data_IF_677736427028
#
_entry.id   IF_677736427028
#
_cell.length_a   1.000
_cell.length_b   1.000
_cell.length_c   1.000
_cell.angle_alpha   90.00
_cell.angle_beta   90.00
_cell.angle_gamma   90.00
#
_symmetry.space_group_name_H-M   'P 1'
#
loop_
_entity.id
_entity.type
_entity.pdbx_description
1 polymer ?
#
# COMPACT_ATOMS: atom_id res chain seq x y z
N UNK A 1 -2.15 -0.99 -7.67
CA UNK A 1 -1.54 -1.77 -8.51
C UNK A 1 -0.29 -2.34 -8.83
N UNK A 2 0.09 -3.84 -8.51
CA UNK A 2 0.71 -4.80 -8.52
C UNK A 2 1.13 -5.60 -9.63
N UNK A 3 2.40 -5.09 -9.65
CA UNK A 3 3.24 -5.29 -11.46
C UNK A 3 2.11 -5.53 -12.56
N UNK A 4 1.23 -4.23 -12.42
CA UNK A 4 0.55 -4.06 -13.84
C UNK A 4 -0.94 -4.47 -13.49
N UNK A 5 -1.32 -5.37 -12.28
CA UNK A 5 -2.69 -6.04 -12.11
C UNK A 5 -2.91 -5.36 -11.34
N UNK A 6 -4.24 -5.42 -10.38
CA UNK A 6 -5.37 -5.05 -9.66
C UNK A 6 -6.18 -5.55 -8.97
N UNK A 7 -6.32 -6.70 -7.79
CA UNK A 7 -7.17 -6.75 -7.48
C UNK A 7 -8.49 -6.90 -6.94
N UNK A 8 -9.34 -6.73 -6.50
CA UNK A 8 -10.52 -6.12 -6.01
C UNK A 8 -10.55 -5.51 -4.61
N UNK A 9 -9.80 -6.36 -4.36
CA UNK A 9 -9.67 -6.44 -2.45
C UNK A 9 -8.52 -4.94 -2.49
N UNK A 10 -7.36 -5.33 -3.37
CA UNK A 10 -5.99 -4.12 -3.46
C UNK A 10 -6.38 -2.81 -3.97
N UNK A 11 -7.80 -2.91 -4.70
CA UNK A 11 -8.24 -1.67 -5.24
C UNK A 11 -9.20 -0.66 -4.24
N UNK A 12 -10.11 -1.27 -3.37
CA UNK A 12 -10.57 -0.84 -2.10
C UNK A 12 -9.38 -0.73 -1.09
N UNK A 13 -8.29 -1.11 -0.75
CA UNK A 13 -7.36 -0.77 -0.03
C UNK A 13 -6.38 0.46 -1.01
N UNK A 14 -6.29 0.46 -1.97
CA UNK A 14 -5.57 1.88 -2.53
C UNK A 14 -6.93 3.40 -2.51
N UNK A 15 -8.10 2.76 -2.49
CA UNK A 15 -8.86 3.95 -2.43
C UNK A 15 -9.27 4.57 -0.81
N UNK A 16 -8.82 3.76 -0.26
CA UNK A 16 -9.32 3.64 1.28
C UNK A 16 -7.57 4.74 1.64
N UNK A 17 -6.19 4.23 1.53
CA UNK A 17 -5.64 5.06 1.50
C UNK A 17 -5.44 6.00 1.09
N UNK A 18 -5.50 6.19 -0.37
CA UNK A 18 -5.82 7.58 -0.80
C UNK A 18 -6.65 8.75 -0.51
N UNK A 19 -7.34 8.08 -0.05
CA UNK A 19 -8.54 8.61 0.71
C UNK A 19 -7.80 9.60 2.16
N UNK A 20 -6.97 8.79 2.82
CA UNK A 20 -6.48 9.15 4.07
C UNK A 20 -5.23 10.02 3.76
N UNK A 21 -3.89 9.72 2.12
CA UNK A 21 -3.02 10.29 2.81
C UNK A 21 -2.76 10.81 1.31
N UNK A 22 -3.59 11.07 0.55
CA UNK A 22 -3.74 12.00 -0.61
C UNK A 22 -2.76 11.13 -2.18
N UNK A 23 -1.75 10.27 -1.65
CA UNK A 23 -1.09 9.71 -2.41
C UNK A 23 -1.38 8.19 -2.64
N UNK A 24 -1.54 7.27 -3.68
CA UNK A 24 -1.09 6.23 -3.57
C UNK A 24 -0.05 5.33 -2.97
N UNK A 25 -0.37 4.06 -1.96
CA UNK A 25 0.82 3.17 -1.64
C UNK A 25 2.10 2.89 -2.56
N UNK A 26 1.88 2.58 -3.84
CA UNK A 26 2.64 2.40 -4.95
C UNK A 26 3.41 3.77 -5.32
N UNK A 27 2.94 5.05 -5.01
CA UNK A 27 3.28 6.24 -5.38
C UNK A 27 5.08 6.66 -4.50
N UNK A 28 5.35 6.15 -3.18
CA UNK A 28 6.63 6.01 -2.84
C UNK A 28 7.80 5.10 -3.26
N UNK A 29 9.07 6.03 -3.82
CA UNK A 29 9.83 5.61 -5.18
C UNK A 29 11.04 4.49 -3.93
N UNK A 30 10.69 4.96 -2.31
CA UNK A 30 11.50 4.60 -1.74
C UNK A 30 11.21 3.12 -0.95
N UNK A 31 10.03 2.42 -1.96
CA UNK A 31 9.68 1.62 -1.18
C UNK A 31 9.44 0.20 -2.53
N UNK A 32 10.40 -1.14 -2.80
CA UNK A 32 10.34 -2.16 -3.74
C UNK A 32 10.13 -2.85 -2.55
N UNK A 33 8.65 -3.27 -2.85
CA UNK A 33 8.24 -4.69 -2.62
C UNK A 33 8.50 -5.93 -4.00
N UNK A 34 9.17 -6.73 -3.26
CA UNK A 34 9.35 -8.05 -4.56
C UNK A 34 8.16 -8.53 -5.30
N UNK A 35 8.47 -9.34 -6.01
CA UNK A 35 7.00 -9.70 -6.54
C UNK A 35 6.48 -10.52 -6.16
N UNK A 36 6.97 -11.42 -4.92
CA UNK A 36 6.72 -12.30 -4.08
C UNK A 36 6.29 -12.04 -2.33
N UNK A 37 6.21 -11.03 -2.71
CA UNK A 37 5.98 -9.39 -1.52
C UNK A 37 4.39 -9.17 -1.42
N UNK A 38 3.53 -9.95 -2.26
CA UNK A 38 2.00 -9.39 -2.55
C UNK A 38 1.73 -9.27 -0.85
N UNK A 39 1.79 -10.67 -0.06
CA UNK A 39 0.66 -10.39 1.43
C UNK A 39 1.43 -9.62 2.36
N UNK A 40 2.74 -9.24 2.15
CA UNK A 40 3.12 -7.95 2.70
C UNK A 40 3.01 -6.95 2.75
N UNK A 41 2.88 -6.25 1.15
CA UNK A 41 2.27 -5.18 0.91
C UNK A 41 0.65 -4.75 0.91
N UNK A 42 0.07 -5.86 1.10
CA UNK A 42 -1.34 -5.81 1.68
C UNK A 42 -1.68 -5.73 3.13
N UNK A 43 -0.35 -6.33 4.01
CA UNK A 43 -0.32 -6.47 5.34
C UNK A 43 0.02 -4.92 5.93
N UNK A 44 1.23 -4.47 4.51
CA UNK A 44 1.16 -2.77 5.19
C UNK A 44 0.20 -2.14 4.85
N UNK A 45 -0.12 -1.95 3.59
CA UNK A 45 -0.77 -0.88 3.86
C UNK A 45 -2.33 -1.02 4.73
N UNK A 46 -2.97 -2.08 5.13
CA UNK A 46 -3.93 -2.07 5.94
C UNK A 46 -3.12 -1.82 7.39
N UNK A 47 -2.17 -2.07 7.87
CA UNK A 47 -1.35 -1.31 9.04
C UNK A 47 -1.32 0.23 8.85
N UNK A 48 -1.51 0.37 7.99
CA UNK A 48 -1.04 2.26 7.56
C UNK A 48 -2.04 2.55 7.85
N UNK A 49 -3.63 1.75 7.32
CA UNK A 49 -5.12 2.36 7.34
C UNK A 49 -5.42 2.10 8.78
N UNK A 50 -4.87 1.43 9.51
CA UNK A 50 -5.23 1.39 11.08
C UNK A 50 -4.73 2.18 11.72
N UNK A 51 -3.32 2.14 11.87
CA UNK A 51 -2.76 3.31 12.54
C UNK A 51 -2.53 4.89 12.08
N UNK A 52 -3.06 4.78 10.71
CA UNK A 52 -3.58 6.21 10.07
C UNK A 52 -1.98 6.73 9.85
N UNK A 53 -0.99 6.23 9.70
CA UNK A 53 0.48 6.96 8.94
C UNK A 53 0.76 5.94 7.65
N UNK A 54 1.12 6.96 7.25
CA UNK A 54 1.56 6.90 5.76
C UNK A 54 2.77 5.48 5.68
N UNK A 55 2.66 4.59 4.59
CA UNK A 55 3.97 3.62 4.70
C UNK A 55 5.47 4.17 4.69
N UNK A 56 5.91 4.88 4.38
CA UNK A 56 6.70 5.75 4.60
C UNK A 56 7.40 6.06 5.93
N UNK A 57 6.04 6.06 7.08
CA UNK A 57 6.23 6.36 8.46
C UNK A 57 6.99 5.12 9.38
N UNK A 58 7.08 3.72 8.85
CA UNK A 58 7.21 2.87 9.53
C UNK A 58 7.68 1.53 8.64
N UNK A 59 7.35 1.79 7.37
CA UNK A 59 8.31 0.55 6.62
C UNK A 59 9.49 1.27 6.00
N UNK A 60 10.79 0.20 6.14
CA UNK A 60 12.26 0.54 6.37
C UNK A 60 12.88 -0.20 5.21
#
# INVERSE_FOLDING_TARGET
MWHGETTPELDELNKEYYALFGVFPFGHMEFEYGADEYDEYVKDIRKALRIKKPLTDFVE
#
